data_IF_608350936090
#
_entry.id   IF_608350936090
#
_cell.length_a   1.000
_cell.length_b   1.000
_cell.length_c   1.000
_cell.angle_alpha   90.00
_cell.angle_beta   90.00
_cell.angle_gamma   90.00
#
_symmetry.space_group_name_H-M   'P 1'
#
loop_
_entity.id
_entity.type
_entity.pdbx_description
1 polymer ?
#
# COMPACT_ATOMS: atom_id res chain seq x y z
N UNK A 1 15.33 77.20 9.90
CA UNK A 1 13.75 77.23 10.62
C UNK A 1 12.69 76.46 10.42
N UNK A 2 13.68 75.07 10.63
CA UNK A 2 12.69 74.80 11.92
C UNK A 2 11.25 74.07 12.08
N UNK A 3 10.62 72.78 12.09
CA UNK A 3 11.29 71.60 12.65
C UNK A 3 10.35 70.79 13.03
N UNK A 4 10.77 69.24 12.98
CA UNK A 4 10.47 68.31 13.56
C UNK A 4 8.75 67.91 13.81
N UNK A 5 8.72 66.40 13.16
CA UNK A 5 8.54 65.47 13.97
C UNK A 5 7.88 64.14 13.07
N UNK A 6 8.41 63.00 13.27
CA UNK A 6 7.55 61.69 13.11
C UNK A 6 7.40 60.67 12.23
N UNK A 7 9.49 60.05 12.45
CA UNK A 7 9.51 58.92 12.19
C UNK A 7 8.43 57.68 12.70
N UNK A 8 8.65 56.46 11.87
CA UNK A 8 7.72 55.41 11.96
C UNK A 8 8.33 54.23 11.03
N UNK A 9 9.82 53.63 11.33
CA UNK A 9 10.18 52.28 10.78
C UNK A 9 8.73 51.38 11.26
N UNK A 10 8.39 50.51 10.53
CA UNK A 10 8.01 49.14 11.19
C UNK A 10 9.00 48.32 10.57
N UNK A 11 9.70 47.67 11.62
CA UNK A 11 10.75 46.20 12.00
C UNK A 11 9.54 45.61 11.73
N UNK A 12 9.63 44.20 10.62
CA UNK A 12 9.26 42.91 10.58
C UNK A 12 10.25 41.95 11.82
N UNK A 13 9.78 41.70 12.93
CA UNK A 13 10.43 41.13 13.63
C UNK A 13 9.80 39.60 13.50
N UNK A 14 10.57 38.88 13.03
CA UNK A 14 10.22 37.24 13.02
C UNK A 14 9.80 36.60 15.21
N UNK A 15 8.61 36.18 14.56
CA UNK A 15 7.85 35.10 15.93
C UNK A 15 7.39 33.72 15.49
N UNK A 16 7.92 32.74 16.08
CA UNK A 16 7.70 31.37 15.97
C UNK A 16 5.91 31.86 15.99
N UNK A 17 5.48 30.59 14.70
CA UNK A 17 4.51 29.88 15.02
C UNK A 17 4.47 28.78 15.87
N UNK A 18 4.00 28.76 17.08
CA UNK A 18 4.00 27.74 18.25
C UNK A 18 2.01 27.14 17.66
N UNK A 19 1.85 26.14 17.35
CA UNK A 19 0.32 25.30 17.26
C UNK A 19 0.03 25.07 18.19
N UNK A 20 -1.06 25.80 19.03
CA UNK A 20 -1.80 25.47 19.81
C UNK A 20 -2.92 24.60 19.00
N UNK A 21 -2.63 23.46 20.30
CA UNK A 21 -3.51 22.19 20.36
C UNK A 21 -5.12 22.88 21.12
N UNK A 22 -5.94 22.80 20.61
CA UNK A 22 -7.61 23.07 21.16
C UNK A 22 -7.87 21.18 21.25
N UNK A 23 -7.35 20.70 22.64
CA UNK A 23 -8.72 19.87 22.92
C UNK A 23 -9.54 20.79 24.52
N UNK A 24 -10.27 20.51 24.27
CA UNK A 24 -11.43 20.49 25.52
C UNK A 24 -12.62 19.68 25.34
N UNK A 25 -13.38 18.80 25.43
CA UNK A 25 -14.39 18.22 25.66
C UNK A 25 -14.42 17.83 26.99
N UNK A 26 -14.76 18.83 27.68
CA UNK A 26 -15.11 18.44 29.29
C UNK A 26 -16.12 17.30 29.31
N UNK A 27 -16.29 16.33 30.45
CA UNK A 27 -17.15 15.67 30.62
C UNK A 27 -17.26 15.75 32.46
N UNK A 28 -18.39 16.16 32.59
CA UNK A 28 -19.07 15.83 34.13
C UNK A 28 -20.78 15.81 33.95
N UNK A 29 -21.69 14.66 34.76
CA UNK A 29 -21.43 14.74 36.13
C UNK A 29 -22.45 13.06 36.15
N UNK A 30 -22.02 12.80 37.31
CA UNK A 30 -22.61 11.44 38.51
C UNK A 30 -22.32 10.49 38.18
N UNK A 31 -20.92 9.95 39.17
CA UNK A 31 -21.16 9.67 40.33
C UNK A 31 -19.54 8.58 40.62
N UNK A 32 -19.33 9.21 42.03
CA UNK A 32 -18.34 8.71 42.84
C UNK A 32 -17.83 7.55 42.96
N UNK A 33 -16.86 6.93 42.80
CA UNK A 33 -16.36 5.60 43.01
C UNK A 33 -14.64 5.75 43.80
N UNK A 34 -14.71 5.06 44.25
CA UNK A 34 -13.04 5.25 44.98
C UNK A 34 -12.10 4.91 44.00
N UNK A 35 -11.30 5.97 43.40
CA UNK A 35 -9.83 5.47 42.78
C UNK A 35 -9.11 5.10 43.49
N UNK A 36 -9.32 3.44 43.19
CA UNK A 36 -7.81 2.56 43.49
C UNK A 36 -7.29 2.60 42.48
N UNK A 37 -5.76 3.04 43.16
CA UNK A 37 -4.30 3.44 41.97
C UNK A 37 -4.23 2.12 41.10
N UNK A 38 -4.87 1.49 40.20
CA UNK A 38 -4.32 0.62 39.39
C UNK A 38 -3.82 0.66 38.41
N UNK A 39 -2.84 0.18 37.81
CA UNK A 39 -1.71 0.47 36.81
C UNK A 39 -2.28 -0.62 35.52
N UNK A 40 -3.37 -0.31 34.48
CA UNK A 40 -3.09 -0.72 33.01
C UNK A 40 -1.51 -0.83 32.31
N UNK A 41 -1.24 -1.95 32.32
CA UNK A 41 0.27 -1.55 31.77
C UNK A 41 -0.66 -2.18 30.17
N UNK A 42 -0.12 -1.67 29.23
CA UNK A 42 -0.44 -1.53 28.11
C UNK A 42 1.05 -1.77 27.71
N UNK A 43 1.22 -3.36 26.57
CA UNK A 43 2.81 -3.94 26.35
C UNK A 43 2.84 -3.38 24.92
N UNK A 44 3.36 -2.33 24.70
CA UNK A 44 3.87 -2.54 23.29
C UNK A 44 5.08 -2.84 23.43
N UNK A 45 4.95 -4.30 21.94
CA UNK A 45 6.24 -4.69 21.76
C UNK A 45 7.70 -4.95 22.61
N UNK A 46 8.15 -4.56 23.69
CA UNK A 46 9.25 -4.55 24.10
C UNK A 46 9.23 -6.18 25.29
N UNK A 47 8.52 -6.86 25.17
CA UNK A 47 8.77 -8.05 25.79
C UNK A 47 9.25 -8.90 25.42
N UNK A 48 8.91 -9.26 23.74
CA UNK A 48 9.00 -10.39 23.19
C UNK A 48 11.09 -10.07 22.83
N UNK A 49 11.59 -9.52 23.15
CA UNK A 49 13.47 -9.55 23.23
C UNK A 49 13.87 -10.39 24.38
N UNK A 50 13.14 -10.34 25.70
CA UNK A 50 13.52 -10.87 26.50
C UNK A 50 13.63 -12.10 26.78
N UNK A 51 12.04 -13.33 26.35
CA UNK A 51 11.96 -14.38 26.46
C UNK A 51 13.38 -14.99 25.35
N UNK A 52 13.77 -16.23 26.56
CA UNK A 52 14.91 -16.93 25.98
C UNK A 52 14.47 -18.43 24.86
N UNK A 53 15.15 -18.62 24.21
CA UNK A 53 14.42 -19.38 22.61
C UNK A 53 13.80 -20.52 23.28
N UNK A 54 12.45 -20.41 23.52
CA UNK A 54 11.28 -22.15 23.33
C UNK A 54 12.25 -22.95 22.21
N UNK A 55 12.79 -24.05 22.47
CA UNK A 55 13.90 -24.85 21.52
C UNK A 55 12.37 -24.47 20.26
N UNK A 56 12.69 -24.67 19.11
CA UNK A 56 12.10 -24.79 17.58
C UNK A 56 11.24 -26.00 17.54
N UNK A 57 11.26 -27.24 18.21
CA UNK A 57 11.06 -28.47 18.16
C UNK A 57 9.49 -28.92 19.18
N UNK A 58 9.35 -27.55 19.59
CA UNK A 58 8.06 -27.77 19.99
C UNK A 58 6.87 -26.46 19.38
N UNK A 59 5.27 -27.36 19.23
CA UNK A 59 4.82 -26.44 18.48
C UNK A 59 4.17 -25.30 19.26
N UNK A 60 4.20 -23.83 18.96
CA UNK A 60 3.67 -23.53 19.51
C UNK A 60 1.78 -22.75 19.57
N UNK A 61 1.63 -23.36 20.36
CA UNK A 61 0.55 -23.64 21.13
C UNK A 61 0.13 -22.45 22.41
N UNK A 62 -1.42 -21.90 21.92
CA UNK A 62 -1.92 -21.29 23.34
C UNK A 62 -1.61 -21.84 24.51
N UNK A 63 -1.30 -22.51 24.82
CA UNK A 63 -1.01 -23.39 26.07
C UNK A 63 0.23 -22.81 26.36
N UNK A 64 1.54 -23.54 25.18
CA UNK A 64 2.44 -23.38 25.71
C UNK A 64 2.82 -21.82 25.51
N UNK A 65 2.05 -20.81 25.19
CA UNK A 65 2.84 -19.65 24.91
C UNK A 65 2.10 -19.06 26.22
N UNK A 66 0.42 -19.62 27.23
CA UNK A 66 0.27 -19.25 28.01
C UNK A 66 1.26 -19.42 29.63
N UNK A 67 1.54 -20.70 29.44
CA UNK A 67 3.07 -20.97 30.38
C UNK A 67 4.11 -20.59 30.60
N UNK A 68 4.65 -20.48 29.39
CA UNK A 68 6.07 -19.46 29.05
C UNK A 68 5.98 -18.23 30.10
N UNK A 69 4.64 -17.43 29.88
CA UNK A 69 4.13 -15.36 29.95
C UNK A 69 3.74 -16.40 31.88
N UNK A 70 2.99 -16.70 32.13
CA UNK A 70 2.88 -17.56 33.43
C UNK A 70 4.22 -17.85 34.57
N UNK A 71 5.37 -17.95 33.92
CA UNK A 71 6.54 -18.54 34.84
C UNK A 71 7.47 -17.54 34.57
N UNK A 72 7.08 -16.39 33.57
CA UNK A 72 8.04 -15.34 33.49
C UNK A 72 7.28 -14.16 34.55
N UNK A 73 5.66 -14.08 34.84
CA UNK A 73 5.36 -13.04 35.35
C UNK A 73 5.51 -13.70 36.82
N UNK A 74 5.30 -14.74 37.53
CA UNK A 74 6.19 -15.59 38.71
C UNK A 74 7.55 -15.44 38.86
N UNK A 75 8.65 -15.34 37.98
CA UNK A 75 10.06 -15.39 38.49
C UNK A 75 10.08 -13.54 38.50
N UNK A 76 9.44 -12.44 38.14
CA UNK A 76 8.74 -11.29 37.63
C UNK A 76 8.44 -10.87 39.64
N UNK A 77 7.79 -12.06 40.37
CA UNK A 77 6.50 -11.76 40.91
C UNK A 77 5.68 -10.95 41.04
N UNK A 78 5.10 -10.85 39.77
CA UNK A 78 3.81 -10.04 40.06
C UNK A 78 2.78 -10.59 39.50
N UNK A 79 2.10 -11.74 39.70
CA UNK A 79 1.11 -12.77 39.89
C UNK A 79 0.13 -12.22 40.81
N UNK A 80 -0.08 -11.40 42.05
CA UNK A 80 -0.53 -10.62 43.16
C UNK A 80 -0.95 -9.12 42.43
N UNK A 81 -0.38 -8.82 41.22
CA UNK A 81 -0.60 -7.21 41.21
C UNK A 81 -0.70 -7.16 39.59
N UNK A 82 -1.31 -8.33 38.58
CA UNK A 82 -2.20 -8.09 37.19
C UNK A 82 -3.22 -8.95 37.51
N UNK A 83 -4.48 -7.91 37.52
CA UNK A 83 -5.69 -8.18 37.52
C UNK A 83 -6.25 -8.98 36.20
N UNK A 84 -5.89 -8.47 35.16
CA UNK A 84 -6.31 -8.81 33.77
C UNK A 84 -5.05 -8.89 32.93
N UNK A 85 -5.08 -9.42 31.39
CA UNK A 85 -4.21 -9.39 30.46
C UNK A 85 -4.85 -9.53 29.16
N UNK A 86 -4.57 -8.38 28.63
CA UNK A 86 -5.47 -8.21 27.17
C UNK A 86 -4.11 -8.86 26.06
N UNK A 87 -4.59 -9.97 25.20
CA UNK A 87 -3.58 -10.59 24.32
C UNK A 87 -4.13 -9.58 23.11
N UNK A 88 -3.99 -9.16 21.65
CA UNK A 88 -4.09 -8.82 20.78
C UNK A 88 -3.90 -9.66 19.67
N UNK A 89 -3.88 -10.65 19.95
CA UNK A 89 -4.16 -11.81 18.88
C UNK A 89 -4.12 -13.20 19.51
N UNK A 90 -5.30 -13.58 19.95
CA UNK A 90 -5.58 -14.81 20.09
C UNK A 90 -6.09 -15.96 19.28
N UNK A 91 -5.47 -17.02 18.74
CA UNK A 91 -4.95 -17.28 17.64
C UNK A 91 -6.79 -18.14 17.48
N UNK A 92 -7.20 -18.33 16.40
CA UNK A 92 -7.52 -19.17 15.36
C UNK A 92 -7.28 -19.53 14.53
N UNK A 93 -6.36 -20.53 14.34
CA UNK A 93 -6.05 -21.67 13.22
C UNK A 93 -7.10 -21.94 12.44
N UNK A 94 -7.34 -20.27 10.91
CA UNK A 94 -8.62 -20.61 10.35
C UNK A 94 -7.96 -22.33 9.79
N UNK A 95 -8.67 -22.93 9.47
CA UNK A 95 -8.83 -24.47 9.88
C UNK A 95 -7.95 -25.31 8.52
N UNK A 96 -8.84 -26.50 8.39
CA UNK A 96 -8.08 -27.69 7.26
C UNK A 96 -7.86 -26.31 5.75
N UNK A 97 -6.91 -25.92 5.67
CA UNK A 97 -6.77 -25.66 4.11
C UNK A 97 -6.78 -27.03 3.20
N UNK A 98 -8.22 -26.56 1.89
CA UNK A 98 -8.10 -27.99 1.09
C UNK A 98 -7.10 -27.18 -0.24
N UNK A 99 -5.99 -27.75 -0.49
CA UNK A 99 -5.19 -26.80 -1.81
C UNK A 99 -5.90 -26.97 -2.92
N UNK A 100 -6.97 -27.22 -3.10
CA UNK A 100 -7.81 -27.84 -4.34
C UNK A 100 -8.80 -25.91 -4.41
N UNK A 101 -9.07 -25.25 -3.16
CA UNK A 101 -9.29 -24.23 -3.13
C UNK A 101 -8.73 -22.73 -4.11
N UNK A 102 -9.46 -22.95 -4.92
CA UNK A 102 -8.46 -21.61 -6.02
C UNK A 102 -9.85 -20.90 -6.99
N UNK A 103 -9.62 -20.23 -7.37
CA UNK A 103 -10.67 -19.05 -8.26
C UNK A 103 -11.04 -20.24 -9.50
N UNK A 104 -12.03 -20.18 -9.80
CA UNK A 104 -12.17 -21.21 -11.13
C UNK A 104 -12.40 -19.64 -12.25
N UNK A 105 -11.11 -19.49 -12.67
CA UNK A 105 -11.35 -18.25 -13.95
C UNK A 105 -11.49 -19.06 -15.11
N UNK A 106 -11.93 -18.04 -16.11
CA UNK A 106 -12.54 -18.45 -17.59
C UNK A 106 -11.22 -18.30 -18.45
N UNK A 107 -11.18 -18.86 -19.50
CA UNK A 107 -9.82 -18.39 -20.57
C UNK A 107 -10.10 -16.50 -20.72
N UNK A 108 -10.86 -15.90 -20.70
CA UNK A 108 -10.83 -14.44 -20.52
C UNK A 108 -9.84 -14.01 -19.55
N UNK A 109 -9.89 -14.39 -18.89
CA UNK A 109 -8.79 -13.77 -17.36
C UNK A 109 -7.30 -14.82 -17.94
N UNK A 110 -6.90 -15.15 -18.76
CA UNK A 110 -5.99 -16.33 -18.63
C UNK A 110 -4.11 -15.21 -19.21
N UNK A 111 -4.47 -13.92 -19.91
CA UNK A 111 -3.73 -13.10 -19.83
C UNK A 111 -3.86 -12.23 -18.94
N UNK A 112 -4.44 -11.80 -17.32
CA UNK A 112 -4.39 -11.35 -16.75
C UNK A 112 -3.66 -12.22 -15.81
N UNK A 113 -4.05 -13.21 -15.69
CA UNK A 113 -3.49 -14.28 -14.40
C UNK A 113 -1.85 -14.79 -14.54
N UNK A 114 -1.47 -14.97 -16.26
CA UNK A 114 -0.35 -15.24 -16.81
C UNK A 114 0.29 -13.76 -16.42
N UNK A 115 0.05 -12.26 -16.59
CA UNK A 115 0.94 -11.39 -16.17
C UNK A 115 1.26 -11.01 -14.93
N UNK A 116 0.24 -11.35 -13.58
CA UNK A 116 0.35 -11.13 -12.21
C UNK A 116 0.89 -12.27 -12.36
N UNK A 117 0.68 -13.30 -12.41
CA UNK A 117 1.82 -14.15 -12.05
C UNK A 117 3.20 -14.41 -12.06
N UNK A 118 3.57 -14.00 -13.31
CA UNK A 118 4.72 -13.72 -13.82
C UNK A 118 5.59 -12.28 -13.03
N UNK A 119 4.83 -11.43 -12.92
CA UNK A 119 5.06 -10.19 -12.37
C UNK A 119 5.23 -10.79 -10.80
N UNK A 120 4.72 -11.01 -9.92
CA UNK A 120 4.61 -11.56 -8.63
C UNK A 120 6.06 -12.76 -8.51
N UNK A 121 6.22 -13.38 -9.55
CA UNK A 121 7.55 -14.59 -9.41
C UNK A 121 8.65 -13.53 -9.55
N UNK A 122 8.78 -13.07 -10.13
CA UNK A 122 9.88 -11.75 -10.32
C UNK A 122 10.50 -10.93 -9.18
N UNK A 123 8.90 -10.30 -9.24
CA UNK A 123 9.29 -9.34 -7.91
C UNK A 123 9.47 -10.13 -6.89
N UNK A 124 9.22 -11.11 -6.00
CA UNK A 124 9.68 -11.92 -5.03
C UNK A 124 11.41 -12.42 -5.41
N UNK A 125 11.68 -12.53 -6.14
CA UNK A 125 13.15 -13.23 -6.91
C UNK A 125 14.17 -12.06 -6.85
N UNK A 126 13.57 -10.80 -7.13
CA UNK A 126 14.24 -9.66 -6.70
C UNK A 126 14.67 -8.97 -5.96
N UNK A 127 13.49 -8.76 -4.61
CA UNK A 127 13.45 -8.38 -3.41
C UNK A 127 13.53 -8.77 -2.72
N UNK A 128 15.16 -8.66 -1.77
CA UNK A 128 15.17 -9.46 -0.50
C UNK A 128 14.68 -9.56 0.41
N UNK A 129 14.04 -7.91 0.57
CA UNK A 129 13.02 -8.11 1.72
C UNK A 129 11.53 -7.42 1.37
N UNK A 130 10.44 -7.90 1.44
CA UNK A 130 9.25 -7.63 1.32
C UNK A 130 8.71 -7.00 2.76
N UNK A 131 7.90 -6.25 2.77
CA UNK A 131 7.24 -5.95 4.07
C UNK A 131 6.22 -7.38 4.12
N UNK A 132 6.00 -7.96 5.62
CA UNK A 132 5.30 -8.53 5.94
C UNK A 132 3.75 -8.98 5.01
N UNK A 133 3.08 -8.08 5.32
CA UNK A 133 1.46 -7.66 4.63
C UNK A 133 1.51 -7.97 3.46
N UNK A 134 2.62 -7.22 2.44
CA UNK A 134 2.78 -7.54 0.82
C UNK A 134 3.23 -8.82 0.88
N UNK A 135 4.12 -9.45 1.57
CA UNK A 135 4.40 -10.70 1.02
C UNK A 135 3.36 -11.68 1.50
N UNK A 136 2.50 -11.54 2.29
CA UNK A 136 1.16 -12.14 2.59
C UNK A 136 0.23 -12.23 1.55
N UNK A 137 -0.13 -10.56 1.04
CA UNK A 137 -0.94 -10.36 -0.13
C UNK A 137 -0.66 -11.22 -1.72
N UNK A 138 0.92 -11.26 -1.85
CA UNK A 138 2.22 -12.07 -3.04
C UNK A 138 1.55 -13.78 -2.59
N UNK A 139 1.77 -14.36 -1.59
CA UNK A 139 1.68 -15.74 -1.74
C UNK A 139 0.31 -15.86 -1.29
N UNK A 140 -0.80 -15.14 -1.10
CA UNK A 140 -2.60 -15.35 -1.14
C UNK A 140 -2.96 -14.98 -2.49
N UNK A 141 -2.15 -14.64 -2.95
CA UNK A 141 -2.61 -14.04 -4.52
C UNK A 141 -2.19 -15.19 -5.74
N UNK A 142 -1.51 -15.60 -5.54
CA UNK A 142 -0.49 -17.01 -6.12
C UNK A 142 -1.18 -17.86 -5.82
N UNK A 143 -1.78 -18.23 -4.55
CA UNK A 143 -2.46 -19.47 -4.00
C UNK A 143 -3.78 -19.29 -4.87
N UNK A 144 -4.62 -18.25 -4.42
CA UNK A 144 -5.94 -18.48 -5.45
C UNK A 144 -5.60 -18.42 -6.86
N UNK A 145 -4.68 -18.13 -7.36
CA UNK A 145 -4.55 -17.81 -9.23
C UNK A 145 -4.13 -19.37 -9.54
N UNK A 146 -3.60 -20.00 -8.38
CA UNK A 146 -3.27 -21.41 -8.60
C UNK A 146 -2.00 -21.97 -8.95
N UNK A 147 -1.08 -21.00 -8.40
CA UNK A 147 0.36 -21.08 -8.49
C UNK A 147 0.70 -20.86 -7.07
N UNK A 148 0.72 -21.88 -6.20
CA UNK A 148 1.44 -21.67 -4.70
C UNK A 148 2.90 -21.28 -4.77
N UNK A 149 3.13 -20.62 -3.85
CA UNK A 149 4.52 -20.80 -3.17
C UNK A 149 4.96 -22.29 -2.62
N UNK A 150 6.33 -22.93 -2.87
CA UNK A 150 6.64 -23.94 -2.57
C UNK A 150 6.40 -24.27 -0.66
N UNK A 151 6.57 -22.73 0.25
CA UNK A 151 5.98 -22.42 1.44
C UNK A 151 4.95 -22.38 1.69
N UNK A 152 3.92 -22.45 2.00
CA UNK A 152 2.86 -21.23 2.58
C UNK A 152 2.95 -20.91 4.13
N UNK A 153 2.82 -19.40 4.30
CA UNK A 153 2.94 -19.30 5.24
C UNK A 153 1.37 -18.49 5.40
N UNK A 154 0.75 -19.43 6.58
CA UNK A 154 -0.33 -18.41 7.55
C UNK A 154 -0.30 -17.87 7.97
N UNK A 155 -0.78 -16.64 7.90
CA UNK A 155 -0.48 -15.07 9.04
C UNK A 155 -1.54 -15.11 9.49
N UNK A 156 -1.88 -14.97 10.88
CA UNK A 156 -3.34 -14.35 11.30
C UNK A 156 -3.44 -12.62 10.89
N UNK A 157 -5.08 -12.78 10.63
CA UNK A 157 -5.55 -11.56 9.86
C UNK A 157 -5.26 -10.22 10.91
N UNK A 158 -4.43 -9.31 10.54
CA UNK A 158 -4.38 -7.93 11.00
C UNK A 158 -5.26 -6.73 11.07
N UNK A 159 -4.77 -6.05 11.88
CA UNK A 159 -6.43 -4.81 12.14
C UNK A 159 -6.73 -4.47 10.42
N UNK A 160 -8.14 -3.97 10.43
CA UNK A 160 -8.61 -4.07 9.51
C UNK A 160 -8.94 -2.39 9.56
N UNK A 161 -8.37 -1.21 8.92
CA UNK A 161 -8.46 0.08 9.07
C UNK A 161 -9.41 0.77 7.72
N UNK A 162 -9.76 1.56 7.80
CA UNK A 162 -10.74 2.31 6.78
C UNK A 162 -10.22 2.58 5.97
N UNK A 163 -8.67 3.12 5.76
CA UNK A 163 -7.75 3.27 5.34
C UNK A 163 -6.29 2.41 4.74
N UNK A 164 -6.73 1.18 4.85
CA UNK A 164 -5.87 0.04 4.21
C UNK A 164 -7.11 -1.04 3.67
N UNK A 165 -7.12 -0.77 2.18
CA UNK A 165 -7.92 -1.33 1.75
C UNK A 165 -6.87 -2.71 1.35
N UNK A 166 -5.86 -2.94 1.41
CA UNK A 166 -4.79 -4.29 0.95
C UNK A 166 -5.59 -5.58 2.10
N UNK A 167 -5.72 -5.28 3.41
CA UNK A 167 -6.23 -5.89 4.71
C UNK A 167 -7.21 -6.66 4.00
N UNK A 168 -8.63 -5.90 3.64
CA UNK A 168 -9.66 -6.38 3.02
C UNK A 168 -9.80 -7.06 1.90
N UNK A 169 -8.59 -7.13 1.22
CA UNK A 169 -8.58 -8.10 0.02
C UNK A 169 -7.74 -9.28 0.60
N UNK A 170 -6.56 -8.80 1.38
CA UNK A 170 -6.00 -9.86 2.00
C UNK A 170 -7.41 -10.87 3.01
N UNK A 171 -8.17 -10.41 3.53
CA UNK A 171 -9.36 -10.72 4.43
C UNK A 171 -10.12 -11.68 3.64
N UNK A 172 -10.26 -10.71 2.32
CA UNK A 172 -11.59 -11.69 1.09
C UNK A 172 -10.73 -12.57 0.61
N UNK A 173 -9.80 -12.97 0.32
CA UNK A 173 -8.93 -14.36 -0.34
C UNK A 173 -9.13 -15.12 0.65
N UNK A 174 -8.76 -15.19 2.14
CA UNK A 174 -8.85 -15.93 3.06
C UNK A 174 -10.59 -16.31 3.51
N UNK A 175 -11.02 -15.72 3.58
CA UNK A 175 -12.46 -15.80 3.69
C UNK A 175 -12.85 -16.89 2.46
N UNK A 176 -12.60 -16.79 0.91
CA UNK A 176 -12.72 -17.18 -0.08
C UNK A 176 -12.08 -18.60 0.05
N UNK A 177 -10.21 -18.93 0.31
CA UNK A 177 -10.00 -19.79 0.32
C UNK A 177 -10.45 -21.09 1.61
N UNK A 178 -11.04 -20.83 2.53
CA UNK A 178 -11.95 -21.66 3.57
C UNK A 178 -13.05 -21.07 3.46
N UNK A 179 -13.93 -20.73 2.55
CA UNK A 179 -15.53 -20.81 2.11
C UNK A 179 -15.96 -22.16 2.57
N UNK A 180 -15.44 -23.00 2.66
CA UNK A 180 -16.19 -24.76 2.49
C UNK A 180 -15.90 -24.98 4.03
N UNK A 181 -15.45 -24.38 4.73
CA UNK A 181 -15.49 -24.43 6.23
C UNK A 181 -16.69 -24.12 7.15
N UNK A 182 -17.99 -24.74 6.77
CA UNK A 182 -19.55 -24.11 6.86
C UNK A 182 -19.64 -24.05 8.85
N UNK A 183 -18.80 -24.30 9.47
CA UNK A 183 -18.85 -24.22 10.75
C UNK A 183 -17.96 -22.71 11.08
N UNK A 184 -17.07 -22.35 10.41
CA UNK A 184 -16.46 -21.01 10.58
C UNK A 184 -17.57 -19.66 10.01
N UNK A 185 -17.73 -20.32 8.44
CA UNK A 185 -18.00 -19.35 7.13
C UNK A 185 -19.33 -19.77 6.87
N UNK A 186 -20.42 -19.07 7.24
CA UNK A 186 -22.06 -19.16 6.70
C UNK A 186 -22.39 -18.15 5.70
N UNK A 187 -21.52 -18.54 4.35
CA UNK A 187 -21.82 -17.39 3.42
C UNK A 187 -23.44 -17.96 2.80
N UNK A 188 -24.13 -16.79 2.62
CA UNK A 188 -25.08 -17.08 1.45
C UNK A 188 -24.68 -16.98 0.07
N UNK A 189 -25.06 -17.79 -0.75
CA UNK A 189 -25.06 -17.72 -2.27
C UNK A 189 -24.30 -16.60 -3.11
N UNK A 190 -25.30 -15.61 -2.61
CA UNK A 190 -24.49 -13.81 -3.18
C UNK A 190 -23.58 -13.38 -2.52
N UNK A 191 -23.33 -13.85 -1.37
CA UNK A 191 -22.33 -13.35 -0.66
C UNK A 191 -21.08 -13.73 -1.03
N UNK A 192 -20.96 -15.52 -1.51
CA UNK A 192 -19.73 -16.29 -2.07
C UNK A 192 -19.55 -16.01 -3.53
N UNK A 193 -20.78 -15.49 -4.01
CA UNK A 193 -20.68 -14.83 -5.48
C UNK A 193 -19.99 -13.54 -5.70
N UNK A 194 -20.55 -12.76 -4.48
CA UNK A 194 -19.63 -11.38 -4.55
C UNK A 194 -18.38 -11.48 -3.75
N UNK A 195 -18.14 -12.22 -3.25
CA UNK A 195 -16.56 -12.04 -2.74
C UNK A 195 -16.10 -13.15 -4.01
N UNK A 196 -15.80 -14.11 -4.41
CA UNK A 196 -15.25 -14.49 -5.78
C UNK A 196 -14.84 -13.35 -6.73
N UNK A 197 -16.40 -12.10 -6.89
CA UNK A 197 -16.12 -11.14 -8.05
C UNK A 197 -15.08 -10.44 -7.08
N UNK A 198 -14.64 -10.21 -6.35
CA UNK A 198 -13.93 -9.22 -5.36
C UNK A 198 -12.46 -9.47 -5.52
N UNK A 199 -12.40 -10.56 -4.82
CA UNK A 199 -11.06 -11.64 -4.92
C UNK A 199 -10.17 -11.49 -6.36
N UNK A 200 -11.36 -11.79 -7.36
CA UNK A 200 -10.94 -12.22 -8.68
C UNK A 200 -10.16 -10.97 -9.21
N UNK A 201 -11.30 -9.53 -9.25
CA UNK A 201 -10.44 -8.31 -9.31
C UNK A 201 -9.10 -7.69 -8.52
N UNK A 202 -9.09 -8.38 -7.32
CA UNK A 202 -7.86 -7.97 -6.57
C UNK A 202 -6.67 -8.50 -6.94
N UNK A 203 -7.30 -10.19 -6.96
CA UNK A 203 -5.95 -11.17 -7.73
C UNK A 203 -5.48 -10.83 -8.80
N UNK A 204 -6.06 -10.74 -10.17
CA UNK A 204 -6.03 -10.43 -11.54
C UNK A 204 -5.24 -8.56 -12.03
N UNK A 205 -5.64 -7.73 -10.95
CA UNK A 205 -5.56 -6.60 -11.30
C UNK A 205 -4.74 -5.79 -10.01
N UNK A 206 -5.23 -5.36 -9.58
CA UNK A 206 -4.90 -4.52 -8.15
C UNK A 206 -3.86 -5.19 -7.28
N UNK A 207 -3.27 -6.42 -6.81
CA UNK A 207 -2.13 -6.53 -6.18
C UNK A 207 -1.19 -6.13 -6.66
N UNK A 208 -0.58 -6.42 -8.13
CA UNK A 208 0.19 -5.70 -8.86
C UNK A 208 0.63 -4.03 -8.46
N UNK A 209 -0.48 -3.23 -9.09
CA UNK A 209 -0.34 -1.86 -8.56
C UNK A 209 0.01 -1.56 -7.35
N UNK A 210 -0.97 -1.99 -6.47
CA UNK A 210 -0.57 -2.20 -4.92
C UNK A 210 0.72 -2.40 -4.42
N UNK A 211 1.40 -3.44 -4.47
CA UNK A 211 2.93 -3.54 -4.69
C UNK A 211 3.79 -2.51 -5.30
N UNK A 212 3.60 -1.82 -5.79
CA UNK A 212 4.16 -0.94 -6.87
C UNK A 212 3.81 0.54 -6.42
N UNK A 213 3.08 0.41 -5.89
CA UNK A 213 2.67 1.94 -4.99
C UNK A 213 3.44 2.41 -4.40
N UNK A 214 4.39 2.08 -3.20
CA UNK A 214 5.08 2.97 -2.56
C UNK A 214 6.24 3.02 -3.63
N UNK A 215 6.55 2.86 -4.73
CA UNK A 215 7.96 3.08 -5.69
C UNK A 215 7.16 4.49 -6.61
N UNK A 216 7.90 5.75 -6.35
CA UNK A 216 7.29 6.73 -6.68
C UNK A 216 7.37 6.65 -8.30
N UNK A 217 8.75 6.41 -8.69
CA UNK A 217 9.10 5.92 -10.21
C UNK A 217 8.25 4.96 -10.76
N UNK A 218 7.80 3.65 -10.23
CA UNK A 218 6.81 3.16 -10.76
C UNK A 218 5.53 3.56 -10.97
N UNK A 219 5.02 4.36 -10.06
CA UNK A 219 3.32 4.97 -10.08
C UNK A 219 3.21 5.73 -10.82
N UNK A 220 3.49 6.43 -12.08
CA UNK A 220 3.17 7.19 -13.59
C UNK A 220 2.72 5.90 -14.31
N UNK A 221 3.78 4.77 -14.78
CA UNK A 221 3.33 3.67 -15.12
C UNK A 221 2.54 2.87 -15.06
N UNK A 222 2.21 2.70 -13.55
CA UNK A 222 1.63 1.60 -12.92
C UNK A 222 -0.13 2.25 -12.98
N UNK A 223 -0.26 3.49 -12.60
CA UNK A 223 -1.88 4.16 -12.84
C UNK A 223 -2.10 4.01 -13.78
N UNK A 224 -1.50 4.36 -15.06
CA UNK A 224 -1.83 3.83 -16.67
C UNK A 224 -1.87 2.86 -17.33
N UNK A 225 -0.96 1.46 -16.82
CA UNK A 225 -1.08 0.56 -16.88
C UNK A 225 -2.22 -0.06 -16.30
N UNK A 226 -2.87 0.21 -14.63
CA UNK A 226 -3.83 0.26 -14.29
C UNK A 226 -4.79 0.39 -15.08
N UNK A 227 -5.05 1.50 -15.86
CA UNK A 227 -6.15 2.41 -16.27
C UNK A 227 -6.75 1.00 -17.44
N UNK A 228 -5.79 1.45 -18.19
CA UNK A 228 -5.48 0.61 -19.65
C UNK A 228 -6.68 -0.94 -19.17
N UNK A 229 -6.01 -1.70 -18.51
CA UNK A 229 -6.13 -3.05 -18.31
C UNK A 229 -7.53 -3.11 -17.59
N UNK A 230 -7.84 -2.23 -16.88
CA UNK A 230 -9.40 -1.90 -16.74
C UNK A 230 -10.35 -1.88 -17.71
N UNK A 231 -9.79 -1.09 -19.25
CA UNK A 231 -10.51 -0.96 -20.07
C UNK A 231 -10.89 -2.21 -20.65
N UNK A 232 -9.70 -2.82 -20.47
CA UNK A 232 -9.70 -4.37 -21.01
C UNK A 232 -10.56 -5.37 -20.36
N UNK A 233 -10.55 -5.44 -19.13
CA UNK A 233 -11.20 -5.67 -18.28
C UNK A 233 -12.63 -5.67 -17.69
N UNK A 234 -13.46 -4.34 -18.78
CA UNK A 234 -14.75 -4.93 -18.38
C UNK A 234 -15.29 -5.78 -19.52
N UNK A 235 -14.66 -6.20 -20.32
CA UNK A 235 -15.12 -7.82 -20.97
C UNK A 235 -15.75 -8.61 -20.08
N UNK A 236 -14.72 -9.04 -19.21
CA UNK A 236 -15.29 -9.90 -17.84
C UNK A 236 -16.15 -9.26 -16.27
N UNK A 237 -15.92 -7.76 -15.98
CA UNK A 237 -16.41 -7.13 -15.69
C UNK A 237 -16.94 -5.65 -15.49
N UNK A 238 -17.52 -5.56 -16.38
CA UNK A 238 -18.35 -4.12 -16.93
C UNK A 238 -18.55 -3.58 -15.69
N UNK A 239 -19.46 -3.40 -14.89
CA UNK A 239 -19.37 -2.55 -13.32
C UNK A 239 -18.75 -1.98 -12.71
N UNK A 240 -17.44 -3.61 -12.44
CA UNK A 240 -16.36 -3.03 -11.58
C UNK A 240 -15.20 -2.47 -12.28
N UNK A 241 -15.32 -2.65 -13.48
CA UNK A 241 -14.38 -1.56 -14.32
C UNK A 241 -14.25 -0.40 -14.55
N UNK A 242 -15.44 -0.07 -14.58
CA UNK A 242 -16.22 1.32 -14.93
C UNK A 242 -16.34 2.34 -13.50
N UNK A 243 -16.41 1.66 -12.30
CA UNK A 243 -16.45 2.00 -11.12
C UNK A 243 -15.09 2.07 -10.73
N UNK A 244 -14.51 1.40 -11.13
CA UNK A 244 -12.55 1.64 -10.56
C UNK A 244 -12.19 2.29 -11.39
N UNK A 245 -12.31 2.09 -12.92
CA UNK A 245 -11.61 3.44 -13.93
C UNK A 245 -12.09 4.88 -13.42
N UNK A 246 -13.40 5.00 -13.14
CA UNK A 246 -14.21 6.53 -12.20
C UNK A 246 -13.18 7.02 -10.90
N UNK A 247 -12.67 5.78 -10.09
CA UNK A 247 -11.92 6.37 -8.75
C UNK A 247 -10.35 6.73 -9.22
N UNK A 248 -10.09 6.30 -10.09
CA UNK A 248 -8.68 6.43 -10.85
C UNK A 248 -8.40 7.71 -11.66
N UNK A 249 -9.69 7.95 -12.33
CA UNK A 249 -9.53 9.18 -12.70
C UNK A 249 -9.98 10.27 -11.81
N UNK A 250 -10.53 10.60 -10.86
CA UNK A 250 -10.57 11.43 -9.43
C UNK A 250 -9.03 11.38 -8.66
N UNK A 251 -8.68 10.52 -8.80
CA UNK A 251 -7.03 9.94 -8.18
C UNK A 251 -5.51 10.29 -8.87
N UNK A 252 -5.56 10.91 -10.15
CA UNK A 252 -4.69 11.17 -11.12
C UNK A 252 -3.11 11.45 -10.92
N UNK A 253 -2.78 11.52 -9.48
CA UNK A 253 -1.93 12.43 -8.70
C UNK A 253 -0.75 12.36 -9.53
N UNK A 254 -0.25 10.75 -9.48
CA UNK A 254 1.07 10.35 -10.48
C UNK A 254 1.05 10.69 -11.92
N UNK A 255 -0.16 10.82 -12.82
CA UNK A 255 -0.20 11.17 -14.34
C UNK A 255 -0.83 12.35 -14.04
N UNK A 256 0.12 13.23 -13.67
CA UNK A 256 -0.07 14.88 -13.44
C UNK A 256 1.30 15.13 -13.97
N UNK A 257 1.31 16.14 -15.06
CA UNK A 257 2.49 17.06 -15.56
C UNK A 257 3.35 17.77 -14.96
N UNK A 258 3.31 16.95 -13.59
CA UNK A 258 4.54 17.68 -12.76
C UNK A 258 5.13 16.25 -12.53
N UNK A 259 4.36 15.12 -12.37
CA UNK A 259 5.39 14.07 -11.54
C UNK A 259 5.24 12.59 -12.12
N UNK A 260 4.81 12.80 -13.40
CA UNK A 260 4.87 12.07 -14.87
C UNK A 260 6.42 11.84 -14.92
N UNK A 261 7.38 12.93 -15.02
CA UNK A 261 8.93 12.42 -15.15
C UNK A 261 9.43 11.64 -14.29
N UNK A 262 8.71 11.14 -12.79
CA UNK A 262 9.43 10.22 -12.35
C UNK A 262 9.61 8.96 -12.89
N UNK A 263 8.61 8.48 -13.73
CA UNK A 263 8.94 7.27 -14.62
C UNK A 263 9.94 7.40 -15.24
N UNK A 264 10.52 8.54 -15.95
CA UNK A 264 11.88 8.32 -16.06
C UNK A 264 12.81 7.50 -15.14
N UNK A 265 12.83 7.25 -14.34
CA UNK A 265 13.38 6.00 -13.43
C UNK A 265 13.05 4.70 -13.02
N UNK A 266 11.92 4.22 -13.72
CA UNK A 266 11.35 3.39 -14.03
C UNK A 266 11.95 2.24 -14.50
N UNK A 267 12.17 0.86 -14.57
CA UNK A 267 13.05 -0.20 -15.10
C UNK A 267 12.07 -0.63 -16.18
N UNK A 268 10.53 -0.44 -15.56
CA UNK A 268 9.40 -0.76 -16.42
C UNK A 268 9.14 0.24 -17.57
N UNK A 269 9.49 1.38 -17.71
CA UNK A 269 9.06 2.06 -18.06
C UNK A 269 10.17 1.77 -19.81
N UNK A 270 9.30 2.26 -20.72
CA UNK A 270 10.26 1.59 -22.30
C UNK A 270 11.47 2.82 -22.55
N UNK A 271 12.73 2.63 -23.06
CA UNK A 271 13.27 3.62 -23.58
C UNK A 271 12.68 4.81 -24.66
N UNK A 272 11.53 4.67 -25.62
CA UNK A 272 10.65 4.64 -26.35
C UNK A 272 9.90 5.67 -25.78
N UNK A 273 9.13 5.06 -24.59
CA UNK A 273 8.43 5.89 -23.70
C UNK A 273 9.09 7.43 -22.87
N UNK A 274 9.91 6.73 -22.31
CA UNK A 274 10.82 7.93 -21.48
C UNK A 274 11.40 8.75 -22.83
N UNK A 275 11.68 8.65 -23.30
CA UNK A 275 11.76 9.74 -24.89
C UNK A 275 10.48 10.48 -25.11
N UNK A 276 9.13 10.04 -25.32
CA UNK A 276 8.24 10.72 -25.28
C UNK A 276 7.85 11.59 -24.06
N UNK A 277 8.55 10.83 -22.76
CA UNK A 277 7.85 12.38 -21.85
C UNK A 277 9.26 13.10 -22.12
N UNK A 278 10.26 13.47 -22.50
CA UNK A 278 11.34 14.04 -22.92
C UNK A 278 10.75 14.96 -23.83
N UNK A 279 10.25 14.83 -24.50
CA UNK A 279 9.94 15.77 -25.99
C UNK A 279 8.66 16.48 -24.93
N UNK A 280 8.22 15.76 -24.26
CA UNK A 280 6.69 16.62 -23.35
C UNK A 280 7.57 18.12 -22.58
N UNK A 281 8.82 17.75 -22.14
CA UNK A 281 9.22 18.98 -21.64
C UNK A 281 9.47 20.59 -22.55
N UNK A 282 9.12 20.26 -24.05
CA UNK A 282 9.11 21.69 -24.79
C UNK A 282 7.98 21.93 -24.73
N UNK A 283 6.67 21.38 -24.13
CA UNK A 283 5.20 21.50 -24.65
C UNK A 283 5.36 22.68 -23.36
N UNK A 284 4.30 23.86 -23.50
CA UNK A 284 4.14 24.89 -22.45
C UNK A 284 3.08 24.76 -21.60
N UNK A 285 3.05 24.42 -20.59
CA UNK A 285 1.74 23.98 -19.68
C UNK A 285 0.64 24.61 -19.48
N UNK A 286 -1.11 23.95 -19.52
CA UNK A 286 -1.85 24.71 -19.20
C UNK A 286 -2.24 25.50 -18.30
N UNK A 287 -3.48 25.43 -17.70
CA UNK A 287 -3.86 25.24 -16.01
C UNK A 287 -3.25 24.04 -15.53
N UNK A 288 -3.29 24.74 -13.82
CA UNK A 288 -2.75 23.27 -13.13
C UNK A 288 -3.79 22.45 -12.53
N UNK A 289 -3.33 21.42 -12.96
CA UNK A 289 -4.68 20.51 -12.54
C UNK A 289 -3.66 19.56 -11.64
N UNK A 290 -4.15 19.73 -10.24
CA UNK A 290 -3.24 19.14 -8.93
C UNK A 290 -3.41 18.21 -9.01
N UNK A 291 -4.45 16.74 -9.61
CA UNK A 291 -5.68 15.62 -9.80
C UNK A 291 -5.20 14.71 -10.74
N UNK A 292 -4.76 15.55 -11.89
CA UNK A 292 -4.48 15.32 -12.60
C UNK A 292 -5.77 15.88 -14.04
N UNK A 293 -5.53 15.74 -15.47
CA UNK A 293 -6.66 15.67 -16.14
C UNK A 293 -6.97 14.39 -16.84
N UNK A 294 -8.28 13.87 -16.52
CA UNK A 294 -8.92 13.06 -17.04
C UNK A 294 -9.13 13.04 -18.58
N UNK A 295 -9.36 14.29 -19.43
CA UNK A 295 -9.10 14.21 -20.69
C UNK A 295 -8.50 13.52 -21.19
N UNK A 296 -6.74 13.69 -20.97
CA UNK A 296 -5.73 12.78 -21.51
C UNK A 296 -6.27 11.46 -21.99
N UNK A 297 -6.53 10.90 -20.65
CA UNK A 297 -6.92 9.18 -20.63
C UNK A 297 -7.82 9.02 -22.54
N UNK A 298 -8.73 9.93 -22.77
CA UNK A 298 -9.50 9.49 -23.90
C UNK A 298 -8.53 9.54 -25.20
N UNK A 299 -7.08 10.16 -25.12
CA UNK A 299 -6.27 10.09 -26.47
C UNK A 299 -5.98 8.36 -26.91
N UNK A 300 -6.16 8.39 -28.38
CA UNK A 300 -6.31 7.23 -28.84
C UNK A 300 -4.89 6.75 -28.55
N UNK A 301 -4.05 5.57 -28.38
CA UNK A 301 -2.84 5.47 -27.73
C UNK A 301 -2.08 6.19 -26.68
N UNK A 302 -2.92 6.49 -25.19
CA UNK A 302 -2.62 7.36 -24.60
C UNK A 302 -1.16 6.89 -23.92
N UNK A 303 -0.24 7.77 -23.56
CA UNK A 303 0.92 7.05 -23.44
C UNK A 303 1.94 8.38 -22.20
N UNK A 304 2.71 8.16 -21.39
CA UNK A 304 3.63 9.01 -20.04
C UNK A 304 3.74 9.94 -21.33
N UNK A 305 4.17 9.98 -22.08
CA UNK A 305 4.45 11.33 -22.76
C UNK A 305 3.16 12.61 -22.94
N UNK A 306 1.93 12.26 -23.22
CA UNK A 306 0.91 13.03 -23.34
C UNK A 306 0.74 13.56 -21.85
N UNK A 307 1.16 13.14 -20.83
CA UNK A 307 1.30 13.93 -19.33
C UNK A 307 2.20 14.70 -19.23
N UNK A 308 3.25 14.56 -20.12
CA UNK A 308 4.35 15.67 -19.54
C UNK A 308 4.22 16.80 -20.44
N UNK A 309 4.83 17.87 -19.66
CA UNK A 309 4.92 19.66 -19.83
C UNK A 309 6.21 19.92 -19.03
N UNK A 310 6.48 21.05 -19.64
CA UNK A 310 7.74 22.03 -19.17
C UNK A 310 7.46 21.69 -17.61
N UNK A 311 6.35 21.42 -17.02
CA UNK A 311 6.38 21.56 -15.50
C UNK A 311 7.02 20.14 -15.04
N UNK A 312 7.17 19.27 -15.58
CA UNK A 312 7.64 18.00 -15.30
C UNK A 312 9.03 17.66 -15.17
N UNK A 313 9.70 18.67 -16.01
CA UNK A 313 10.78 19.15 -16.22
C UNK A 313 11.37 20.03 -14.95
N UNK A 314 10.04 21.18 -14.77
CA UNK A 314 10.89 21.84 -13.31
C UNK A 314 10.47 20.86 -12.07
N UNK A 315 9.96 19.89 -11.77
CA UNK A 315 10.24 19.12 -10.92
C UNK A 315 11.46 18.33 -10.58
N UNK A 316 11.73 17.76 -11.59
CA UNK A 316 13.52 17.21 -11.71
C UNK A 316 14.39 18.78 -11.04
N UNK A 317 14.60 19.84 -11.77
CA UNK A 317 15.24 20.91 -10.82
C UNK A 317 14.93 20.73 -9.41
N UNK A 318 13.42 21.17 -8.77
CA UNK A 318 13.10 21.15 -7.56
C UNK A 318 13.52 19.93 -6.90
N UNK A 319 13.54 18.69 -7.26
CA UNK A 319 14.27 17.62 -6.59
C UNK A 319 15.79 17.71 -6.71
N UNK A 320 16.25 18.83 -7.39
CA UNK A 320 17.63 19.08 -7.54
C UNK A 320 18.58 17.43 -8.10
N UNK A 321 18.13 16.95 -9.15
CA UNK A 321 18.18 16.17 -9.90
C UNK A 321 18.94 16.59 -11.08
N UNK A 322 20.40 15.99 -11.27
CA UNK A 322 20.89 16.53 -12.38
C UNK A 322 20.42 16.19 -13.71
N UNK A 323 20.54 17.05 -14.66
CA UNK A 323 19.59 16.86 -16.32
C UNK A 323 20.65 16.68 -17.22
N UNK A 324 21.76 16.47 -16.79
CA UNK A 324 23.12 15.80 -17.82
C UNK A 324 22.70 14.09 -18.14
N UNK A 325 21.25 13.47 -17.73
CA UNK A 325 21.46 12.17 -18.35
C UNK A 325 20.26 12.76 -19.55
N UNK A 326 19.81 13.64 -19.81
CA UNK A 326 18.45 13.76 -20.50
C UNK A 326 18.82 14.15 -22.01
N UNK A 327 19.93 14.71 -22.34
CA UNK A 327 21.06 14.46 -23.53
C UNK A 327 21.41 13.12 -24.25
N UNK A 328 21.80 12.18 -23.37
CA UNK A 328 21.82 10.98 -23.78
C UNK A 328 20.87 10.21 -24.17
N UNK A 329 21.11 9.44 -25.27
CA UNK A 329 19.92 8.31 -25.21
C UNK A 329 19.48 7.57 -23.86
N UNK A 330 18.00 6.81 -23.65
CA UNK A 330 17.77 6.55 -22.19
C UNK A 330 18.71 5.00 -22.03
N UNK A 331 18.66 4.36 -22.52
CA UNK A 331 19.77 3.50 -23.00
C UNK A 331 21.28 3.22 -22.00
N UNK A 332 21.65 4.54 -22.37
CA UNK A 332 23.17 5.36 -21.89
C UNK A 332 22.71 5.51 -20.06
N UNK A 333 21.55 5.31 -19.84
CA UNK A 333 21.21 6.62 -18.73
C UNK A 333 22.29 5.92 -16.76
N UNK A 334 21.55 4.70 -17.47
CA UNK A 334 22.59 3.38 -16.02
C UNK A 334 23.77 3.62 -16.06
N UNK A 335 24.92 4.37 -16.73
CA UNK A 335 26.13 4.60 -16.61
C UNK A 335 26.08 6.34 -16.41
N UNK A 336 25.53 7.53 -16.16
CA UNK A 336 25.31 8.58 -15.54
C UNK A 336 25.31 8.53 -14.36
N UNK A 337 26.32 9.13 -13.72
CA UNK A 337 26.28 9.72 -12.70
C UNK A 337 25.61 10.29 -11.55
N UNK A 338 24.50 10.87 -11.91
CA UNK A 338 23.07 11.97 -11.71
C UNK A 338 22.16 11.11 -11.58
N UNK A 339 22.01 10.58 -12.73
CA UNK A 339 20.93 9.31 -12.98
C UNK A 339 20.84 8.42 -11.82
N UNK A 340 22.06 7.59 -11.19
CA UNK A 340 22.48 6.87 -10.65
C UNK A 340 22.28 7.42 -9.01
N UNK A 341 21.97 8.57 -9.08
CA UNK A 341 21.70 9.34 -7.37
C UNK A 341 20.62 9.15 -7.02
N UNK A 342 19.68 9.78 -8.45
CA UNK A 342 18.55 9.72 -8.19
C UNK A 342 17.46 8.48 -8.13
N UNK A 343 17.94 7.30 -8.27
CA UNK A 343 17.85 6.12 -8.99
C UNK A 343 18.36 5.33 -7.19
#
# INVERSE_FOLDING_TARGET
MEGESGENETESSESSNQFEVLDEYEPSSGSTKKRTNKTEIGCHTALFTSMSPVPWSLAWTEQNAADAIYAQLEQWALMESIQAMSFDTTSVNTGRFNRNCKLELTSSTDDFRENTVSFLTNFVDLKSQVRDDYEELIELTMIILGDPPKTIHWRAPGPVHHARWMAKLIYAIKIYLFRHQKEIFSLTAKEESQLKRFVQFGALLYTKSWIQAPCAAEAPGGDLWLWKNLQQYQSIDHDMSIAAQKILQNHMCYLSDETVSLALFSDEVSPIEKQKIITGFGIEPSERHVRGDPSLLQIEDVSLGHFSTRRSQNLLTKLQIGHSFLVLPPEQWNDNTYYQKAY
#
